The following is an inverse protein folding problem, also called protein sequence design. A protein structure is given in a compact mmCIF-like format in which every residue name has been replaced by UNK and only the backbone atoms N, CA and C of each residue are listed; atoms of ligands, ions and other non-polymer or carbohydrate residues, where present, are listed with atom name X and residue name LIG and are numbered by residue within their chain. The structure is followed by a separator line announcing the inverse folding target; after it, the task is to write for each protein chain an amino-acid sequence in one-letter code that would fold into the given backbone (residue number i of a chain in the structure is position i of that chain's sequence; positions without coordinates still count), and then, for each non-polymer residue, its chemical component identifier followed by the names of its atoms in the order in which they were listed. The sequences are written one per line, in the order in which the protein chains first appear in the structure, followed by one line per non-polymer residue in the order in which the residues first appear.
data_IF_421309841618
#
_entry.id   IF_421309841618
#
_cell.length_a   1.000
_cell.length_b   1.000
_cell.length_c   1.000
_cell.angle_alpha   90.00
_cell.angle_beta   90.00
_cell.angle_gamma   90.00
#
_symmetry.space_group_name_H-M   'P 1'
#
loop_
_entity.id
_entity.type
_entity.pdbx_description
1 polymer ?
#
# COMPACT_ATOMS: atom_id res chain seq x y z
N UNK A 1 -31.89 8.20 22.21
CA UNK A 1 -30.92 8.22 22.84
C UNK A 1 -29.63 7.37 22.36
N UNK A 2 -30.08 6.05 21.64
CA UNK A 2 -29.22 5.03 21.28
C UNK A 2 -28.13 5.35 20.01
N UNK A 3 -29.25 6.29 19.14
CA UNK A 3 -28.65 6.69 17.81
C UNK A 3 -27.26 7.70 17.76
N UNK A 4 -27.75 9.02 18.66
CA UNK A 4 -26.64 9.75 19.39
C UNK A 4 -25.65 9.00 19.66
N UNK A 5 -25.61 8.02 20.46
CA UNK A 5 -24.30 7.77 21.13
C UNK A 5 -23.70 7.22 20.39
N UNK A 6 -24.16 6.34 19.21
CA UNK A 6 -23.83 5.54 18.06
C UNK A 6 -22.97 6.64 17.66
N UNK A 7 -23.55 7.85 16.93
CA UNK A 7 -22.90 8.97 16.21
C UNK A 7 -21.99 10.09 16.76
N UNK A 8 -21.75 10.24 18.55
CA UNK A 8 -20.93 10.33 18.38
C UNK A 8 -19.54 9.97 18.67
N UNK A 9 -19.60 8.18 18.77
CA UNK A 9 -18.63 7.51 18.79
C UNK A 9 -18.00 7.08 18.01
N UNK A 10 -18.59 7.38 16.75
CA UNK A 10 -17.77 7.11 15.39
C UNK A 10 -17.30 8.18 15.20
N UNK A 11 -17.60 9.59 15.31
CA UNK A 11 -17.24 10.81 14.88
C UNK A 11 -15.85 11.11 15.96
N UNK A 12 -15.94 10.50 17.06
CA UNK A 12 -14.99 10.48 17.92
C UNK A 12 -13.42 9.98 17.36
N UNK A 13 -14.22 8.41 17.30
CA UNK A 13 -13.23 7.62 16.67
C UNK A 13 -12.43 8.00 15.23
N UNK A 14 -13.56 8.37 14.33
CA UNK A 14 -12.88 9.20 12.73
C UNK A 14 -11.81 10.08 13.02
N UNK A 15 -11.79 11.34 14.26
CA UNK A 15 -11.08 12.23 14.09
C UNK A 15 -9.90 11.52 15.04
N UNK A 16 -9.85 10.87 16.16
CA UNK A 16 -8.64 9.79 16.95
C UNK A 16 -8.11 9.51 16.10
N UNK A 17 -8.86 8.39 14.51
CA UNK A 17 -7.71 8.20 13.87
C UNK A 17 -7.14 9.01 12.93
N UNK A 18 -7.76 10.16 12.25
CA UNK A 18 -6.61 10.73 11.69
C UNK A 18 -5.84 12.00 12.35
N UNK A 19 -6.27 12.08 13.33
CA UNK A 19 -4.58 12.96 14.55
C UNK A 19 -4.01 11.53 14.63
N UNK A 20 -4.11 10.28 15.13
CA UNK A 20 -3.07 9.26 14.74
C UNK A 20 -2.21 9.31 13.10
N UNK A 21 -2.98 9.34 12.58
CA UNK A 21 -2.33 9.29 11.01
C UNK A 21 -1.75 10.28 10.48
N UNK A 22 -1.90 11.58 11.07
CA UNK A 22 -1.49 13.01 10.89
C UNK A 22 -0.01 12.67 11.81
N UNK A 23 -0.24 12.70 12.97
CA UNK A 23 1.17 12.81 14.20
C UNK A 23 1.87 11.63 13.59
N UNK A 24 1.90 10.26 13.59
CA UNK A 24 2.78 9.19 13.10
C UNK A 24 3.20 9.08 11.64
N UNK A 25 2.16 9.85 10.81
CA UNK A 25 3.28 10.15 9.23
C UNK A 25 3.74 11.21 9.30
N UNK A 26 3.23 12.28 10.19
CA UNK A 26 4.37 13.47 10.11
C UNK A 26 5.55 13.57 10.31
N UNK A 27 5.45 12.61 11.84
CA UNK A 27 6.77 12.02 12.53
C UNK A 27 7.64 11.39 11.81
N UNK A 28 7.18 10.19 11.67
CA UNK A 28 7.76 9.30 10.17
C UNK A 28 7.99 9.79 8.98
N UNK A 29 7.62 10.49 8.55
CA UNK A 29 8.17 11.66 7.49
C UNK A 29 9.42 12.40 8.16
N UNK A 30 9.03 13.19 8.97
CA UNK A 30 10.41 13.97 9.57
C UNK A 30 11.71 13.37 10.00
N UNK A 31 11.26 12.08 10.92
CA UNK A 31 12.85 11.48 11.43
C UNK A 31 13.48 10.88 10.00
N UNK A 32 12.39 10.00 8.90
CA UNK A 32 13.44 9.06 7.83
C UNK A 32 13.57 9.80 6.68
N UNK A 33 13.37 11.74 6.49
CA UNK A 33 13.49 12.49 5.43
C UNK A 33 14.97 12.44 5.42
N UNK A 34 16.62 12.83 6.17
CA UNK A 34 17.55 12.33 6.02
C UNK A 34 17.81 10.87 5.05
N UNK A 35 17.25 9.53 5.24
CA UNK A 35 17.35 8.37 4.74
C UNK A 35 16.66 8.57 3.54
N UNK A 36 15.67 9.59 3.25
CA UNK A 36 14.90 9.19 2.29
C UNK A 36 15.61 9.78 1.14
N UNK A 37 16.28 11.17 1.62
CA UNK A 37 17.33 11.90 0.41
C UNK A 37 18.33 11.07 0.13
N UNK A 38 19.06 10.53 1.03
CA UNK A 38 20.18 9.63 1.14
C UNK A 38 19.90 8.58 -0.26
N UNK A 39 18.70 7.72 -0.15
CA UNK A 39 18.37 6.99 -0.72
C UNK A 39 17.67 7.65 -2.48
N UNK A 40 17.52 8.59 -2.37
CA UNK A 40 16.70 9.22 -3.73
C UNK A 40 17.85 9.89 -4.54
N UNK A 41 19.33 9.97 -3.60
CA UNK A 41 20.44 10.17 -4.21
C UNK A 41 21.09 9.16 -4.92
N UNK A 42 21.01 8.14 -3.91
CA UNK A 42 21.40 6.65 -4.69
C UNK A 42 20.77 5.90 -6.00
N UNK A 43 19.39 6.30 -5.61
CA UNK A 43 18.29 5.65 -6.96
C UNK A 43 18.62 6.63 -8.02
N UNK A 44 19.19 7.89 -8.16
CA UNK A 44 19.26 8.34 -9.08
C UNK A 44 20.50 8.33 -9.89
N UNK A 45 21.34 7.84 -9.14
CA UNK A 45 22.68 7.61 -9.29
C UNK A 45 23.00 6.15 -10.14
N UNK A 46 22.23 5.10 -9.65
CA UNK A 46 22.00 3.82 -10.16
C UNK A 46 21.49 4.22 -11.72
N UNK A 47 20.44 4.89 -11.80
CA UNK A 47 19.87 4.82 -13.50
C UNK A 47 19.13 6.04 -13.46
N UNK A 48 20.10 7.34 -13.44
CA UNK A 48 19.84 8.55 -13.90
C UNK A 48 18.14 9.01 -14.07
N UNK A 49 16.94 8.25 -13.72
CA UNK A 49 16.03 8.50 -14.26
C UNK A 49 15.15 9.30 -13.38
N UNK A 50 13.67 9.28 -12.67
CA UNK A 50 13.13 9.93 -11.76
C UNK A 50 13.19 8.76 -10.65
N UNK A 51 13.04 9.84 -9.38
CA UNK A 51 13.30 9.14 -7.92
C UNK A 51 11.84 8.54 -7.75
N UNK A 52 10.77 9.20 -8.46
CA UNK A 52 9.98 8.77 -7.59
C UNK A 52 8.91 8.00 -8.90
N UNK A 53 7.90 6.98 -8.49
CA UNK A 53 7.52 6.32 -9.28
C UNK A 53 5.71 6.78 -9.11
N UNK A 54 4.67 7.57 -9.50
CA UNK A 54 3.32 7.63 -9.26
C UNK A 54 2.33 6.71 -10.37
N UNK A 55 1.46 5.90 -9.39
CA UNK A 55 1.12 4.91 -9.94
C UNK A 55 -0.65 5.61 -9.39
N UNK A 56 -1.61 5.42 -10.44
CA UNK A 56 -2.86 5.70 -10.36
C UNK A 56 -3.87 4.35 -9.15
N UNK A 57 -4.20 5.09 -8.31
CA UNK A 57 -4.80 3.77 -7.33
C UNK A 57 -6.30 4.49 -6.43
N UNK A 58 -7.11 3.56 -6.57
CA UNK A 58 -8.48 3.91 -6.64
C UNK A 58 -8.85 3.53 -4.85
N UNK A 59 -9.25 4.97 -4.07
CA UNK A 59 -9.77 4.82 -2.75
C UNK A 59 -10.94 5.07 -2.11
N UNK A 60 -11.45 5.52 -1.20
CA UNK A 60 -12.72 5.75 -0.48
C UNK A 60 -13.18 6.11 -2.14
N UNK A 61 -14.70 5.39 -2.38
CA UNK A 61 -15.94 5.57 -2.59
C UNK A 61 -15.72 5.97 -4.28
N UNK A 62 -14.29 5.14 -4.28
CA UNK A 62 -13.93 4.67 -6.32
C UNK A 62 -13.08 5.99 -6.69
N UNK A 63 -12.62 7.24 -5.69
CA UNK A 63 -12.06 7.83 -6.07
C UNK A 63 -10.04 7.89 -6.19
N UNK A 64 -10.12 7.87 -7.20
CA UNK A 64 -8.74 7.92 -7.73
C UNK A 64 -7.31 8.74 -7.93
N UNK A 65 -6.43 8.38 -7.06
CA UNK A 65 -5.50 9.35 -6.16
C UNK A 65 -3.90 9.15 -6.92
N UNK A 66 -3.02 9.21 -6.58
CA UNK A 66 -1.68 9.57 -7.11
C UNK A 66 -0.98 8.72 -5.74
N UNK A 67 -0.07 7.65 -6.29
CA UNK A 67 0.51 6.67 -5.08
C UNK A 67 1.93 6.17 -5.78
N UNK A 68 2.49 7.25 -4.48
CA UNK A 68 4.08 7.47 -4.43
C UNK A 68 4.53 6.36 -4.11
N UNK A 69 5.71 5.70 -4.98
CA UNK A 69 6.78 4.77 -4.59
C UNK A 69 8.12 5.53 -4.77
N UNK A 70 9.03 5.07 -3.88
CA UNK A 70 10.45 5.37 -4.50
C UNK A 70 10.60 3.98 -5.44
N UNK A 71 11.16 4.90 -7.07
CA UNK A 71 11.49 3.90 -8.17
C UNK A 71 12.36 2.72 -7.98
N UNK A 72 12.16 1.43 -8.47
CA UNK A 72 12.66 0.46 -7.80
C UNK A 72 13.05 -0.60 -9.50
N UNK A 73 12.62 0.09 -10.33
CA UNK A 73 12.62 -0.79 -12.15
C UNK A 73 13.15 0.21 -12.27
N UNK A 74 14.16 0.26 -13.23
CA UNK A 74 14.82 0.78 -14.64
C UNK A 74 13.66 1.66 -15.29
N UNK A 75 14.49 2.65 -15.83
CA UNK A 75 13.43 3.31 -17.00
C UNK A 75 13.14 2.94 -18.05
N UNK A 76 13.68 1.85 -18.88
CA UNK A 76 13.13 0.86 -19.76
C UNK A 76 12.43 -0.15 -19.25
N UNK A 77 11.87 -0.24 -18.19
CA UNK A 77 10.85 -1.25 -17.63
C UNK A 77 9.77 -1.87 -18.95
N UNK A 78 9.34 -0.88 -19.19
CA UNK A 78 7.77 -1.17 -20.16
C UNK A 78 8.44 -1.91 -21.23
N UNK A 79 9.51 -1.53 -22.08
CA UNK A 79 9.80 -2.15 -23.26
C UNK A 79 10.17 -3.34 -22.65
N UNK A 80 11.01 -4.18 -21.15
CA UNK A 80 11.35 -4.83 -21.05
C UNK A 80 10.34 -5.87 -20.78
N UNK A 81 9.30 -5.40 -20.16
CA UNK A 81 7.83 -5.92 -19.85
C UNK A 81 7.15 -6.69 -21.24
N UNK A 82 7.01 -5.40 -22.31
CA UNK A 82 6.87 -6.38 -23.71
C UNK A 82 7.24 -7.65 -24.01
N UNK A 83 8.68 -7.63 -24.07
CA UNK A 83 9.47 -9.11 -24.06
C UNK A 83 9.51 -10.16 -23.40
N UNK A 84 8.80 -9.75 -22.20
CA UNK A 84 8.94 -10.94 -20.68
C UNK A 84 7.78 -11.04 -20.96
N UNK A 85 6.69 -10.43 -21.50
CA UNK A 85 5.24 -11.23 -21.25
C UNK A 85 5.06 -13.03 -21.34
N UNK A 86 5.59 -13.04 -22.13
CA UNK A 86 5.63 -14.78 -21.67
C UNK A 86 5.85 -16.07 -21.15
N UNK A 87 6.92 -14.88 -20.17
CA UNK A 87 7.37 -15.73 -19.06
C UNK A 87 6.57 -15.53 -17.38
N UNK A 88 5.42 -14.64 -17.68
CA UNK A 88 4.74 -14.57 -16.62
C UNK A 88 4.01 -15.82 -15.75
N UNK A 89 4.64 -15.18 -14.45
CA UNK A 89 4.27 -17.10 -13.88
C UNK A 89 3.02 -16.79 -13.08
N UNK A 90 1.95 -15.76 -13.78
CA UNK A 90 0.47 -15.74 -13.61
C UNK A 90 -0.39 -16.16 -14.57
N UNK A 91 0.71 -16.02 -15.63
CA UNK A 91 -0.25 -16.87 -17.11
C UNK A 91 -0.27 -15.42 -17.57
N UNK A 92 -0.17 -15.47 -19.34
CA UNK A 92 -0.54 -14.40 -20.43
C UNK A 92 -2.00 -13.79 -20.05
N UNK A 93 -2.71 -14.15 -19.24
CA UNK A 93 -4.07 -13.64 -19.18
C UNK A 93 -4.13 -12.76 -17.94
N UNK A 94 -3.35 -13.06 -17.01
CA UNK A 94 -2.94 -12.39 -15.58
C UNK A 94 -2.82 -10.65 -15.65
N UNK A 95 -4.14 -10.16 -15.05
CA UNK A 95 -3.45 -8.83 -14.74
C UNK A 95 -2.46 -8.29 -14.06
N UNK A 96 -1.65 -9.31 -13.07
CA UNK A 96 -0.25 -8.86 -12.66
C UNK A 96 0.68 -9.88 -13.41
N UNK A 97 1.44 -8.64 -13.67
CA UNK A 97 2.99 -9.73 -13.91
C UNK A 97 4.08 -9.87 -12.58
N UNK A 98 4.14 -11.28 -12.61
CA UNK A 98 4.84 -11.39 -11.30
C UNK A 98 6.00 -12.52 -12.19
N UNK A 99 7.55 -12.58 -11.62
CA UNK A 99 8.76 -13.30 -12.00
C UNK A 99 9.64 -13.30 -10.81
N UNK A 100 10.28 -14.23 -10.36
CA UNK A 100 10.88 -14.03 -9.47
C UNK A 100 12.41 -13.45 -9.32
N UNK A 101 13.10 -13.30 -10.25
CA UNK A 101 14.74 -12.64 -11.11
C UNK A 101 14.24 -11.60 -12.27
N UNK A 102 12.79 -10.81 -11.85
CA UNK A 102 12.81 -10.00 -12.62
C UNK A 102 13.34 -9.00 -13.10
N UNK A 103 14.22 -9.06 -14.57
CA UNK A 103 15.59 -7.87 -14.59
C UNK A 103 15.37 -6.39 -14.66
N UNK A 104 13.66 -5.90 -14.95
CA UNK A 104 13.44 -4.66 -14.55
C UNK A 104 13.79 -3.98 -13.41
N UNK A 105 14.50 -5.28 -12.56
CA UNK A 105 14.33 -4.26 -10.91
C UNK A 105 15.77 -3.90 -10.85
N UNK A 106 16.21 -2.56 -10.11
CA UNK A 106 17.72 -2.52 -10.02
C UNK A 106 17.83 -3.20 -8.73
N UNK A 107 19.47 -3.10 -8.72
CA UNK A 107 20.13 -3.60 -7.45
C UNK A 107 19.44 -2.66 -6.16
N UNK A 108 19.27 -1.53 -6.23
CA UNK A 108 18.53 -0.60 -5.22
C UNK A 108 17.67 -0.86 -4.91
N UNK A 109 16.80 -1.17 -6.22
CA UNK A 109 15.28 -1.46 -6.38
C UNK A 109 14.84 -2.53 -5.23
N UNK A 110 15.88 -4.02 -5.84
CA UNK A 110 15.92 -4.96 -4.85
C UNK A 110 15.40 -5.07 -3.37
N UNK A 111 16.76 -4.24 -2.90
CA UNK A 111 16.54 -4.30 -1.86
C UNK A 111 15.76 -3.28 -0.86
N UNK A 112 15.11 -2.05 -1.70
CA UNK A 112 13.76 -1.45 -1.40
C UNK A 112 12.90 -2.50 -1.22
N UNK A 113 12.28 -3.01 -2.59
CA UNK A 113 11.33 -3.55 -2.31
C UNK A 113 11.64 -4.64 -1.32
N UNK A 114 12.38 -5.86 -0.69
CA UNK A 114 13.01 -6.56 0.07
C UNK A 114 12.46 -6.20 1.64
N UNK A 115 12.62 -4.86 1.86
CA UNK A 115 12.26 -3.89 3.02
C UNK A 115 11.05 -3.08 2.71
N UNK A 116 10.64 -3.13 1.82
CA UNK A 116 8.93 -2.12 1.72
C UNK A 116 9.63 -0.63 1.96
N UNK A 117 10.76 -0.27 1.78
CA UNK A 117 11.20 0.74 2.17
C UNK A 117 10.67 1.65 0.90
N UNK A 118 10.51 1.23 -0.50
CA UNK A 118 9.63 1.74 -1.76
C UNK A 118 8.78 2.63 -1.51
N UNK A 119 7.78 1.92 0.11
CA UNK A 119 6.62 2.62 0.18
C UNK A 119 6.69 4.14 1.05
N UNK A 120 7.85 4.21 1.65
CA UNK A 120 8.38 5.62 2.27
C UNK A 120 7.13 6.34 1.47
N UNK A 121 7.24 6.95 0.41
CA UNK A 121 6.70 8.30 0.22
C UNK A 121 5.07 8.33 0.14
N UNK A 122 4.38 7.08 0.67
CA UNK A 122 3.20 7.11 1.05
C UNK A 122 2.53 7.84 2.33
N UNK A 123 3.38 7.44 3.34
CA UNK A 123 3.35 8.52 4.63
C UNK A 123 2.68 10.08 4.03
N UNK A 124 3.15 10.55 2.63
CA UNK A 124 2.75 11.83 2.26
C UNK A 124 1.31 12.01 2.17
N UNK A 125 0.82 10.41 0.89
CA UNK A 125 -0.52 10.40 1.04
C UNK A 125 -1.51 9.81 2.44
N UNK A 126 -0.61 9.70 3.28
CA UNK A 126 -1.53 9.35 4.49
C UNK A 126 -1.72 11.22 5.52
N UNK A 127 -0.36 11.60 5.50
CA UNK A 127 -0.34 13.03 5.67
C UNK A 127 -1.27 14.05 4.85
N UNK A 128 -1.43 14.10 3.40
CA UNK A 128 -2.37 14.34 3.02
C UNK A 128 -3.82 14.08 3.37
N UNK A 129 -4.10 12.69 3.48
CA UNK A 129 -5.60 12.63 3.51
C UNK A 129 -6.64 11.87 2.43
N UNK A 130 -5.03 11.27 1.91
CA UNK A 130 -5.82 10.25 0.67
C UNK A 130 -5.62 8.63 0.98
N UNK A 131 -4.77 8.19 2.29
CA UNK A 131 -5.14 7.17 2.83
C UNK A 131 -4.63 7.60 4.31
N UNK A 132 -4.79 6.57 5.27
CA UNK A 132 -4.57 5.87 6.36
C UNK A 132 -3.63 5.12 6.85
N UNK A 133 -2.81 5.12 7.96
CA UNK A 133 -1.87 4.46 8.03
C UNK A 133 -2.44 2.82 8.21
N UNK A 134 -3.82 2.26 8.79
CA UNK A 134 -4.70 1.15 8.61
C UNK A 134 -5.39 1.56 7.67
N UNK A 135 -5.79 0.04 6.82
CA UNK A 135 -6.92 -0.01 5.99
C UNK A 135 -6.98 -0.60 4.99
N UNK A 136 -8.12 -1.13 4.12
CA UNK A 136 -7.84 -1.57 2.73
C UNK A 136 -6.78 -1.44 1.97
N UNK A 137 -5.62 -2.38 1.29
CA UNK A 137 -4.39 -1.98 0.27
C UNK A 137 -5.32 -1.40 -0.85
N UNK A 138 -5.21 -0.19 -1.54
CA UNK A 138 -5.69 0.80 -2.33
C UNK A 138 -5.66 -0.03 -3.60
N UNK A 139 -6.36 -0.55 -4.26
CA UNK A 139 -6.55 -1.55 -5.53
C UNK A 139 -6.08 -0.35 -6.91
N UNK A 140 -5.47 -1.02 -8.10
CA UNK A 140 -5.40 -0.73 -9.48
C UNK A 140 -7.11 -0.01 -10.05
N UNK A 141 -7.16 1.01 -10.39
CA UNK A 141 -8.16 1.41 -11.55
C UNK A 141 -8.92 -0.24 -12.25
N UNK A 142 -8.03 -1.20 -13.07
CA UNK A 142 -7.80 -2.62 -13.92
C UNK A 142 -8.74 -3.33 -13.01
N UNK A 143 -8.06 -3.41 -11.40
CA UNK A 143 -8.95 -4.37 -10.53
C UNK A 143 -10.20 -3.93 -10.18
N UNK A 144 -10.26 -3.22 -9.63
CA UNK A 144 -11.39 -2.66 -9.98
C UNK A 144 -12.68 -2.75 -11.20
N UNK A 145 -12.05 -2.13 -11.85
CA UNK A 145 -13.12 -2.59 -12.93
C UNK A 145 -13.58 -4.30 -13.20
N UNK A 146 -13.08 -4.94 -12.70
CA UNK A 146 -13.17 -6.65 -12.44
C UNK A 146 -14.06 -7.01 -11.44
N UNK A 147 -14.37 -5.75 -10.15
CA UNK A 147 -15.00 -5.74 -8.93
C UNK A 147 -16.33 -6.37 -8.94
N UNK A 148 -16.72 -7.23 -7.88
CA UNK A 148 -18.42 -7.73 -7.86
C UNK A 148 -18.59 -6.88 -7.45
N UNK A 149 -20.15 -6.30 -7.06
CA UNK A 149 -20.80 -5.67 -5.48
C UNK A 149 -20.23 -6.14 -4.35
N UNK A 150 -19.82 -7.48 -3.63
CA UNK A 150 -19.37 -7.90 -2.81
C UNK A 150 -17.87 -7.40 -2.44
N UNK A 151 -16.87 -7.10 -3.16
CA UNK A 151 -15.39 -6.54 -3.76
C UNK A 151 -15.52 -5.02 -3.58
N UNK A 152 -16.72 -4.47 -4.37
CA UNK A 152 -16.49 -2.90 -3.79
C UNK A 152 -17.06 -2.35 -2.57
N UNK A 153 -17.39 -3.11 -1.99
CA UNK A 153 -17.18 -2.66 0.20
C UNK A 153 -15.75 -2.48 0.57
N UNK A 154 -14.30 -3.06 -0.35
CA UNK A 154 -13.49 -2.18 0.25
C UNK A 154 -13.11 -1.50 -0.07
N UNK A 155 -13.96 -0.66 -1.05
CA UNK A 155 -14.18 1.16 -1.24
C UNK A 155 -14.92 2.02 -0.38
N UNK A 156 -15.08 1.18 0.35
CA UNK A 156 -16.18 2.10 1.86
C UNK A 156 -15.34 2.58 3.00
N UNK A 157 -13.94 2.15 2.67
CA UNK A 157 -13.03 2.91 3.92
C UNK A 157 -12.00 3.61 3.21
N UNK A 158 -11.34 4.75 3.80
CA UNK A 158 -9.78 5.09 3.49
C UNK A 158 -9.09 4.25 3.23
N UNK A 159 -8.02 4.20 2.11
CA UNK A 159 -7.34 2.86 1.88
C UNK A 159 -5.93 2.97 2.96
N UNK A 160 -5.40 1.92 3.00
CA UNK A 160 -4.33 1.93 4.17
C UNK A 160 -3.29 1.63 3.87
N UNK A 161 -2.29 1.74 4.73
CA UNK A 161 -0.71 1.47 4.37
C UNK A 161 -0.20 -0.17 4.48
N UNK A 162 -1.00 -0.34 5.88
CA UNK A 162 -1.52 -1.48 6.37
C UNK A 162 -2.83 -1.95 6.39
N UNK A 163 -2.88 -4.07 6.33
CA UNK A 163 -4.70 -4.26 6.46
C UNK A 163 -4.39 -5.09 6.93
N UNK A 164 -5.42 -5.58 7.59
CA UNK A 164 -4.99 -7.38 8.32
C UNK A 164 -4.52 -8.32 7.73
N UNK A 165 -4.91 -8.76 6.32
CA UNK A 165 -4.31 -9.85 5.70
C UNK A 165 -2.64 -9.26 5.07
N UNK A 166 -2.11 -8.07 5.18
CA UNK A 166 -0.93 -7.99 4.85
C UNK A 166 0.30 -8.54 6.17
N UNK A 167 -0.35 -8.56 6.74
CA UNK A 167 0.32 -8.94 8.56
C UNK A 167 0.08 -10.50 8.55
N UNK A 168 -0.64 -10.61 7.76
CA UNK A 168 -1.30 -12.41 8.06
C UNK A 168 -0.51 -13.27 7.05
N UNK A 169 -0.90 -12.93 6.04
CA UNK A 169 -0.05 -13.99 5.13
C UNK A 169 0.19 -12.96 3.41
N UNK A 170 0.42 -12.18 3.29
CA UNK A 170 0.38 -11.39 2.44
C UNK A 170 -0.29 -11.98 1.11
N UNK A 171 0.74 -11.59 -0.37
CA UNK A 171 0.49 -12.45 -1.42
C UNK A 171 -0.09 -14.26 -0.95
N UNK A 172 0.39 -14.93 -0.03
CA UNK A 172 -0.12 -15.95 -0.45
C UNK A 172 -2.02 -16.14 0.22
N UNK A 173 -2.36 -15.30 0.41
CA UNK A 173 -4.42 -15.46 0.79
C UNK A 173 -4.58 -14.73 -0.66
N UNK A 174 -5.66 -15.83 -0.53
CA UNK A 174 -6.14 -15.69 -2.18
C UNK A 174 -7.10 -13.99 -2.40
N UNK A 175 -7.11 -13.62 -3.27
CA UNK A 175 -7.78 -12.26 -3.62
C UNK A 175 -9.77 -12.42 -2.70
N UNK A 176 -10.59 -13.30 -2.61
CA UNK A 176 -11.95 -13.65 -1.99
C UNK A 176 -11.71 -13.14 -0.71
N UNK A 177 -10.56 -13.66 0.02
CA UNK A 177 -10.11 -13.95 1.43
C UNK A 177 -9.57 -12.60 1.85
N UNK A 178 -8.90 -12.05 0.94
CA UNK A 178 -8.03 -10.84 0.70
C UNK A 178 -9.55 -9.60 1.27
N UNK A 179 -10.47 -9.88 0.04
CA UNK A 179 -12.15 -8.76 0.30
C UNK A 179 -12.55 -9.45 1.72
N UNK A 180 -12.57 -10.31 1.93
CA UNK A 180 -13.12 -10.57 3.46
C UNK A 180 -12.70 -10.11 4.69
N UNK A 181 -11.53 -10.09 5.22
CA UNK A 181 -10.74 -9.67 6.33
C UNK A 181 -10.37 -7.87 5.67
N UNK A 182 -10.33 -7.01 4.60
CA UNK A 182 -11.04 -5.96 4.18
C UNK A 182 -12.34 -5.04 4.81
N UNK A 183 -12.94 -6.17 4.57
CA UNK A 183 -14.49 -5.80 5.01
C UNK A 183 -14.40 -6.53 6.41
N UNK A 184 -14.24 -7.37 7.16
CA UNK A 184 -13.94 -7.15 8.71
C UNK A 184 -13.26 -6.15 9.17
N UNK A 185 -12.48 -5.73 8.83
CA UNK A 185 -11.66 -4.49 9.34
C UNK A 185 -12.77 -2.96 9.29
N UNK A 186 -13.31 -3.07 7.94
CA UNK A 186 -14.66 -1.91 8.10
C UNK A 186 -15.51 -1.79 9.09
N UNK A 187 -15.95 -3.23 8.73
CA UNK A 187 -16.92 -3.69 10.30
C UNK A 187 -16.60 -3.12 11.77
N UNK A 188 -15.34 -3.89 11.84
CA UNK A 188 -14.55 -3.39 13.54
C UNK A 188 -13.95 -2.66 13.74
N UNK A 189 -13.57 -2.04 13.15
CA UNK A 189 -11.79 -1.03 12.91
C UNK A 189 -12.72 -0.26 14.51
N UNK A 190 -11.56 0.45 15.17
CA UNK A 190 -11.44 0.75 16.24
C UNK A 190 -9.85 1.29 15.82
N UNK A 191 -9.48 2.69 16.68
CA UNK A 191 -8.01 3.28 16.79
C UNK A 191 -7.18 2.09 17.86
N UNK A 192 -7.83 1.17 18.75
CA UNK A 192 -7.24 0.21 19.56
C UNK A 192 -6.58 -0.59 18.43
N UNK A 193 -7.56 -1.05 17.45
CA UNK A 193 -7.40 -2.02 16.36
C UNK A 193 -6.17 -1.87 15.41
N UNK A 194 -6.00 -0.13 15.08
CA UNK A 194 -5.31 0.29 14.01
C UNK A 194 -4.18 0.19 15.24
N UNK A 195 -3.34 0.86 16.19
CA UNK A 195 -2.77 0.32 16.70
C UNK A 195 -2.15 -0.91 17.17
N UNK A 196 -2.92 -1.86 17.26
CA UNK A 196 -2.55 -3.42 16.96
C UNK A 196 -1.86 -3.90 15.98
N UNK A 197 -2.94 -3.19 14.59
CA UNK A 197 -2.14 -3.83 13.16
C UNK A 197 -0.56 -3.18 12.84
N UNK A 198 -0.77 -1.92 13.64
CA UNK A 198 0.71 -1.12 13.02
C UNK A 198 2.15 -1.97 13.86
N UNK A 199 1.65 -2.40 14.92
CA UNK A 199 2.79 -2.85 16.18
C UNK A 199 3.03 -3.98 15.24
N UNK A 200 1.83 -4.72 15.01
CA UNK A 200 2.20 -6.08 14.05
C UNK A 200 2.83 -6.06 12.62
N UNK A 201 2.77 -4.93 11.63
CA UNK A 201 3.40 -4.60 10.92
C UNK A 201 5.07 -4.61 11.00
N UNK A 202 5.38 -3.83 11.98
CA UNK A 202 6.62 -3.92 12.39
C UNK A 202 7.28 -5.30 11.84
N UNK A 203 7.32 -6.20 12.67
CA UNK A 203 8.17 -7.74 12.47
C UNK A 203 7.69 -8.25 10.99
N UNK A 204 6.20 -8.35 10.66
CA UNK A 204 6.33 -8.59 9.07
C UNK A 204 6.59 -7.76 8.19
N UNK A 205 7.22 -6.40 8.24
CA UNK A 205 8.14 -5.91 7.63
C UNK A 205 9.45 -6.34 7.58
N UNK A 206 10.21 -6.38 8.65
CA UNK A 206 11.37 -7.14 9.34
C UNK A 206 11.53 -8.41 8.63
N UNK A 207 10.62 -9.07 8.90
CA UNK A 207 11.29 -10.69 8.65
C UNK A 207 10.63 -10.77 7.09
N UNK A 208 10.16 -9.87 5.97
CA UNK A 208 9.90 -10.19 4.79
C UNK A 208 9.28 -11.29 4.52
N UNK A 209 8.68 -11.77 5.37
CA UNK A 209 7.51 -12.99 4.90
C UNK A 209 6.32 -12.82 3.78
N UNK A 210 6.68 -13.17 2.62
CA UNK A 210 6.05 -13.43 1.72
C UNK A 210 6.16 -11.80 0.96
N UNK A 211 7.42 -10.75 0.78
CA UNK A 211 7.77 -9.76 0.17
C UNK A 211 7.99 -10.61 -1.11
N UNK A 212 7.67 -10.42 -2.06
CA UNK A 212 8.05 -11.23 -3.52
C UNK A 212 7.39 -9.77 -4.34
#
# INVERSE_FOLDING_TARGET
FQTLRHWWLSHADATAKRMLDLTASGLALLLLSPFAVLLAIAIRLEDRGPVLYWQKRVGLRGHVFDFPKFRSMRTDSDEIRKKLEQLNEHGSAAVTFKMENDPRITRIGRFIRKTSIDELPQLWSIFAGHMSLVGPRPALPQEVAQYTLSDRRRLECIPGLTCIWQISGRSQIPFHQQVELDVLYIETRTVLLDIELIVKTVPAVLFARGAS
#
